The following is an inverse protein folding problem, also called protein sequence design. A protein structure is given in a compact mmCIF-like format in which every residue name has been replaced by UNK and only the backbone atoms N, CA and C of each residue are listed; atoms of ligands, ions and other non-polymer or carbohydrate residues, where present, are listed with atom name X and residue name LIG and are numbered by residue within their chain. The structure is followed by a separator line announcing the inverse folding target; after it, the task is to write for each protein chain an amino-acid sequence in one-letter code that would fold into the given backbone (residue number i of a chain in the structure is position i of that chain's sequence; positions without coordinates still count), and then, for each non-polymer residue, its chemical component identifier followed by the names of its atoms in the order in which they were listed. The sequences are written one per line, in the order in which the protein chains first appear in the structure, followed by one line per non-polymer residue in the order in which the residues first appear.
data_IF_891015142696
#
_entry.id   IF_891015142696
#
_cell.length_a   1.000
_cell.length_b   1.000
_cell.length_c   1.000
_cell.angle_alpha   90.00
_cell.angle_beta   90.00
_cell.angle_gamma   90.00
#
_symmetry.space_group_name_H-M   'P 1'
#
loop_
_entity.id
_entity.type
_entity.pdbx_description
1 polymer ?
#
# COMPACT_ATOMS: atom_id res chain seq x y z
N UNK A 1 3.41 46.52 3.56
CA UNK A 1 3.69 44.82 4.39
C UNK A 1 3.83 44.23 3.51
N UNK A 2 4.43 43.47 3.72
CA UNK A 2 4.97 42.09 2.71
C UNK A 2 3.87 41.48 2.81
N UNK A 3 2.75 40.76 2.19
CA UNK A 3 1.94 39.70 2.13
C UNK A 3 2.96 38.58 1.73
N UNK A 4 3.46 37.31 2.77
CA UNK A 4 3.86 36.30 2.63
C UNK A 4 3.69 35.53 1.03
N UNK A 5 4.05 35.43 0.49
CA UNK A 5 3.71 34.57 -0.76
C UNK A 5 3.48 32.91 -0.44
N UNK A 6 2.21 32.84 -0.84
CA UNK A 6 1.57 31.58 -0.26
C UNK A 6 2.47 30.33 -0.55
N UNK A 7 3.10 29.64 0.50
CA UNK A 7 3.82 28.35 -0.11
C UNK A 7 3.47 27.66 -0.89
N UNK A 8 4.21 27.58 -2.10
CA UNK A 8 3.64 26.75 -3.33
C UNK A 8 3.81 24.96 -2.76
N UNK A 9 2.45 25.21 -2.87
CA UNK A 9 1.93 23.28 -2.73
C UNK A 9 2.91 22.74 -3.89
N UNK A 10 4.00 21.66 -3.31
CA UNK A 10 4.36 20.86 -4.33
C UNK A 10 3.67 19.20 -3.78
N UNK A 11 3.11 18.86 -5.23
CA UNK A 11 2.11 17.89 -5.58
C UNK A 11 3.13 17.12 -4.91
N UNK A 12 2.82 15.71 -3.90
CA UNK A 12 3.61 14.19 -3.67
C UNK A 12 4.14 14.06 -4.96
N UNK A 13 5.30 13.19 -5.15
CA UNK A 13 5.69 12.33 -5.95
C UNK A 13 5.52 11.45 -5.98
N UNK A 14 4.25 11.03 -6.79
CA UNK A 14 3.50 9.93 -7.09
C UNK A 14 4.92 8.33 -7.04
N UNK A 15 5.66 8.50 -8.07
CA UNK A 15 7.41 7.94 -8.34
C UNK A 15 7.88 7.37 -7.05
N UNK A 16 8.11 8.35 -6.34
CA UNK A 16 9.11 7.93 -5.18
C UNK A 16 7.88 7.41 -4.09
N UNK A 17 6.55 7.26 -4.37
CA UNK A 17 5.50 6.93 -3.04
C UNK A 17 5.45 5.32 -3.53
N UNK A 18 5.37 5.45 -4.67
CA UNK A 18 5.02 4.05 -5.72
C UNK A 18 6.15 2.64 -5.30
N UNK A 19 7.67 4.05 -5.56
CA UNK A 19 8.42 2.96 -5.28
C UNK A 19 8.66 2.37 -3.75
N UNK A 20 8.34 3.27 -2.84
CA UNK A 20 8.02 2.84 -1.07
C UNK A 20 6.80 1.75 -1.16
N UNK A 21 5.78 1.94 -1.87
CA UNK A 21 4.64 1.34 -1.85
C UNK A 21 5.30 -0.30 -1.98
N UNK A 22 6.08 -0.39 -3.25
CA UNK A 22 6.39 -1.68 -3.89
C UNK A 22 7.62 -2.36 -3.04
N UNK A 23 8.39 -1.27 -2.50
CA UNK A 23 9.25 -1.89 -1.37
C UNK A 23 8.60 -2.61 -0.18
N UNK A 24 7.68 -1.76 0.25
CA UNK A 24 7.18 -2.42 1.54
C UNK A 24 5.89 -3.63 1.27
N UNK A 25 5.21 -3.46 0.08
CA UNK A 25 4.49 -4.66 -0.34
C UNK A 25 5.38 -6.13 -0.66
N UNK A 26 6.69 -5.69 -1.45
CA UNK A 26 7.69 -6.65 -1.20
C UNK A 26 7.81 -7.54 -0.06
N UNK A 27 8.76 -6.47 0.57
CA UNK A 27 9.49 -6.68 1.87
C UNK A 27 7.93 -8.20 2.67
N UNK A 28 6.82 -7.00 2.96
CA UNK A 28 6.04 -7.54 3.84
C UNK A 28 5.12 -9.27 3.26
N UNK A 29 5.21 -9.24 1.71
CA UNK A 29 4.73 -10.03 1.07
C UNK A 29 5.92 -11.79 0.84
N UNK A 30 6.98 -11.14 0.32
CA UNK A 30 7.99 -11.64 -0.12
C UNK A 30 9.51 -11.78 0.86
N UNK A 31 9.52 -11.08 1.69
CA UNK A 31 10.51 -11.02 2.32
C UNK A 31 11.82 -10.77 1.75
N UNK A 32 11.58 -9.77 0.63
CA UNK A 32 12.80 -9.00 -0.34
C UNK A 32 12.65 -7.90 0.60
N UNK A 33 14.07 -7.48 1.03
CA UNK A 33 14.80 -6.49 1.99
C UNK A 33 14.43 -5.32 1.10
N UNK A 34 14.02 -3.89 1.42
CA UNK A 34 14.18 -2.68 0.72
C UNK A 34 15.51 -2.50 1.11
N UNK A 35 16.04 -1.78 0.00
CA UNK A 35 17.30 -0.63 -0.27
C UNK A 35 17.39 0.58 1.25
N UNK A 36 15.80 0.97 1.60
CA UNK A 36 16.39 2.12 2.93
C UNK A 36 14.68 1.24 3.74
N UNK A 37 14.71 1.47 4.79
CA UNK A 37 13.31 0.97 5.81
C UNK A 37 12.44 1.64 5.30
N UNK A 38 11.72 0.69 5.73
CA UNK A 38 10.11 1.05 5.15
C UNK A 38 9.22 0.50 6.76
N UNK A 39 8.39 1.88 7.26
CA UNK A 39 7.56 1.13 8.26
C UNK A 39 5.76 0.66 7.86
N UNK A 40 5.64 -0.16 8.30
CA UNK A 40 4.37 -0.69 8.14
C UNK A 40 3.85 -1.60 8.49
N UNK A 41 2.32 -2.32 8.37
CA UNK A 41 1.94 -3.28 9.55
C UNK A 41 0.98 -4.24 7.88
N UNK A 42 1.00 -5.11 8.19
CA UNK A 42 0.05 -6.07 7.13
C UNK A 42 -1.07 -6.60 8.02
N UNK A 43 -2.48 -6.76 7.40
CA UNK A 43 -3.73 -6.97 7.65
C UNK A 43 -4.14 -7.96 6.65
N UNK A 44 -4.58 -8.78 6.94
CA UNK A 44 -5.40 -10.08 6.11
C UNK A 44 -7.11 -9.81 7.10
N UNK A 45 -8.10 -9.92 6.45
CA UNK A 45 -9.54 -10.03 6.48
C UNK A 45 -10.22 -11.14 6.77
N UNK A 46 -11.39 -11.21 7.74
CA UNK A 46 -11.20 -12.44 8.27
C UNK A 46 -12.27 -13.72 7.38
N UNK A 47 -12.50 -12.94 5.86
CA UNK A 47 -13.06 -13.89 4.57
C UNK A 47 -11.75 -14.53 4.13
N UNK A 48 -10.62 -13.59 3.91
CA UNK A 48 -9.40 -14.54 3.66
C UNK A 48 -8.40 -15.61 4.32
N UNK A 49 -8.83 -15.07 5.53
CA UNK A 49 -8.06 -15.88 6.60
C UNK A 49 -9.23 -17.50 6.61
N UNK A 50 -10.86 -17.25 6.55
CA UNK A 50 -11.95 -18.23 6.03
C UNK A 50 -11.49 -19.32 5.16
N UNK A 51 -10.95 -18.62 4.32
CA UNK A 51 -10.56 -19.43 2.63
C UNK A 51 -9.66 -20.53 2.85
N UNK A 52 -8.76 -20.28 3.69
CA UNK A 52 -7.57 -21.66 3.99
C UNK A 52 -6.50 -20.83 3.48
N UNK A 53 -5.26 -21.56 4.76
CA UNK A 53 -3.76 -21.57 4.64
C UNK A 53 -3.02 -21.16 3.13
N UNK A 54 -3.38 -21.88 2.76
CA UNK A 54 -3.16 -22.42 1.04
C UNK A 54 -3.77 -21.22 0.61
N UNK A 55 -4.37 -20.79 0.54
CA UNK A 55 -5.33 -19.90 -0.73
C UNK A 55 -4.58 -18.35 -0.05
N UNK A 56 -4.52 -18.22 1.24
CA UNK A 56 -4.10 -17.10 1.75
C UNK A 56 -2.48 -16.97 1.71
N UNK A 57 -1.53 -18.00 1.54
CA UNK A 57 -0.68 -18.00 0.89
C UNK A 57 -0.52 -17.58 -0.59
N UNK A 58 -1.35 -18.03 -0.99
CA UNK A 58 -1.80 -17.78 -2.73
C UNK A 58 -1.98 -16.28 -3.00
N UNK A 59 -2.78 -16.06 -1.94
CA UNK A 59 -3.22 -13.92 -1.72
C UNK A 59 -2.07 -13.32 -1.76
N UNK A 60 -1.10 -13.83 -0.47
CA UNK A 60 0.20 -13.28 -0.24
C UNK A 60 0.74 -13.37 -1.37
N UNK A 61 1.44 -14.23 -1.47
CA UNK A 61 2.53 -14.00 -2.76
C UNK A 61 1.90 -13.03 -4.26
N UNK A 62 1.02 -13.48 -4.10
CA UNK A 62 0.26 -12.57 -5.73
C UNK A 62 0.29 -11.23 -5.31
N UNK A 63 -0.24 -10.95 -4.28
CA UNK A 63 0.04 -9.29 -3.70
C UNK A 63 1.82 -8.86 -4.10
N UNK A 64 2.35 -9.44 -3.26
CA UNK A 64 3.67 -9.25 -3.32
C UNK A 64 4.44 -9.13 -4.59
N UNK A 65 3.77 -9.85 -6.12
CA UNK A 65 4.25 -10.22 -7.18
C UNK A 65 3.55 -9.52 -7.79
N UNK A 66 2.28 -8.64 -7.72
CA UNK A 66 2.17 -7.63 -8.48
C UNK A 66 2.71 -6.67 -8.89
N UNK A 67 2.82 -6.45 -10.76
CA UNK A 67 3.68 -5.75 -10.83
C UNK A 67 2.61 -4.99 -12.52
N UNK A 68 1.45 -4.89 -12.29
CA UNK A 68 0.52 -4.77 -13.47
C UNK A 68 -0.31 -3.51 -12.86
N UNK A 69 0.07 -1.84 -12.94
CA UNK A 69 -0.66 -1.03 -12.51
C UNK A 69 -1.26 -0.38 -13.57
N UNK A 70 -2.75 -0.05 -14.13
CA UNK A 70 -3.20 0.51 -15.19
C UNK A 70 -4.62 1.79 -14.45
N UNK A 71 -4.43 2.44 -15.48
CA UNK A 71 -5.26 3.97 -15.06
C UNK A 71 -6.62 3.98 -13.86
N UNK A 72 -7.10 2.66 -14.60
CA UNK A 72 -8.53 2.04 -13.52
C UNK A 72 -7.99 1.37 -12.22
N UNK A 73 -7.03 1.10 -11.89
CA UNK A 73 -6.84 0.65 -10.68
C UNK A 73 -5.61 1.21 -9.54
N UNK A 74 -4.86 2.29 -10.45
CA UNK A 74 -4.02 3.27 -9.88
C UNK A 74 -3.70 4.56 -10.30
N UNK A 75 -4.71 5.68 -10.61
CA UNK A 75 -5.42 6.69 -11.19
C UNK A 75 -4.21 7.73 -10.55
N UNK A 76 -3.59 7.30 -9.85
CA UNK A 76 -2.44 8.97 -9.30
C UNK A 76 -0.71 8.06 -9.07
N UNK A 77 -1.06 7.03 -9.95
CA UNK A 77 0.48 6.63 -9.85
C UNK A 77 1.21 6.07 -8.98
N UNK A 78 0.62 6.07 -7.61
CA UNK A 78 0.71 5.49 -5.94
C UNK A 78 1.40 4.01 -5.80
N UNK A 79 0.62 3.15 -6.90
CA UNK A 79 1.03 1.52 -6.84
C UNK A 79 0.05 1.13 -5.00
N UNK A 80 -1.08 1.78 -4.49
CA UNK A 80 -1.75 1.82 -3.97
C UNK A 80 -2.70 0.66 -3.74
N UNK A 81 -3.04 0.51 -4.83
CA UNK A 81 -4.59 -1.22 -4.73
C UNK A 81 -4.03 -1.79 -5.81
N UNK A 82 -4.89 -2.85 -5.88
CA UNK A 82 -4.57 -3.70 -6.77
C UNK A 82 -5.58 -4.89 -6.91
N UNK A 83 -5.82 -6.02 -7.61
CA UNK A 83 -6.77 -6.80 -7.96
C UNK A 83 -5.84 -8.00 -8.48
N UNK A 84 -6.16 -9.44 -7.84
CA UNK A 84 -5.59 -10.91 -8.29
C UNK A 84 -6.69 -11.39 -8.42
N UNK A 85 -6.79 -12.39 -9.20
CA UNK A 85 -7.74 -13.27 -9.43
C UNK A 85 -7.05 -15.15 -8.84
N UNK A 86 -7.39 -15.52 -8.23
CA UNK A 86 -6.99 -16.68 -7.53
C UNK A 86 -7.56 -18.23 -7.14
N UNK A 87 -7.22 -19.16 -8.53
CA UNK A 87 -8.79 -19.89 -8.19
C UNK A 87 -10.27 -19.21 -8.61
N UNK A 88 -10.22 -18.44 -9.39
CA UNK A 88 -11.45 -17.99 -9.78
C UNK A 88 -11.98 -16.87 -8.77
N UNK A 89 -11.38 -17.00 -7.64
CA UNK A 89 -12.09 -15.39 -6.51
C UNK A 89 -11.11 -14.20 -6.83
N UNK A 90 -11.63 -13.44 -6.66
CA UNK A 90 -11.09 -11.72 -6.54
C UNK A 90 -10.37 -11.94 -4.73
N UNK A 91 -9.03 -11.20 -5.00
CA UNK A 91 -8.49 -10.25 -3.99
C UNK A 91 -8.22 -9.45 -4.39
N UNK A 92 -8.45 -8.00 -3.58
CA UNK A 92 -7.75 -7.21 -3.67
C UNK A 92 -6.98 -6.46 -2.54
N UNK A 93 -5.71 -6.25 -2.35
CA UNK A 93 -5.05 -5.50 -1.46
C UNK A 93 -4.82 -4.06 -1.60
N UNK A 94 -4.80 -3.13 -0.69
CA UNK A 94 -4.66 -1.78 -0.63
C UNK A 94 -3.53 -1.61 0.71
N UNK A 95 -3.09 -0.55 0.28
CA UNK A 95 -1.93 0.32 1.00
C UNK A 95 -2.40 1.61 1.22
N UNK A 96 -2.74 1.99 2.79
CA UNK A 96 -3.57 3.00 3.38
C UNK A 96 -1.82 3.56 4.32
N UNK A 97 -2.12 5.01 3.65
CA UNK A 97 -0.76 6.07 4.30
C UNK A 97 -0.53 6.84 5.50
N UNK A 98 -0.65 6.25 6.75
CA UNK A 98 -0.76 7.33 7.66
C UNK A 98 0.55 7.87 8.47
N UNK A 99 0.36 8.65 9.36
CA UNK A 99 1.48 9.68 9.82
C UNK A 99 1.74 8.44 10.84
N UNK A 100 3.32 8.44 11.07
CA UNK A 100 3.78 7.50 12.11
C UNK A 100 3.21 7.06 13.61
N UNK A 101 3.04 9.13 14.02
CA UNK A 101 2.76 8.76 15.41
C UNK A 101 1.33 9.20 15.70
N UNK A 102 0.93 9.22 14.82
CA UNK A 102 -1.22 9.23 14.68
C UNK A 102 -1.96 7.93 15.62
N UNK A 103 -1.55 7.06 15.80
CA UNK A 103 -2.22 6.14 15.74
C UNK A 103 -3.16 5.54 14.25
N UNK A 104 -3.09 5.85 13.22
CA UNK A 104 -3.63 5.57 12.28
C UNK A 104 -4.79 6.30 11.85
N UNK A 105 -4.73 7.73 13.07
CA UNK A 105 -5.90 8.77 12.49
C UNK A 105 -5.84 9.42 11.64
N UNK A 106 -4.36 9.85 11.32
CA UNK A 106 -4.28 10.95 10.23
C UNK A 106 -3.51 10.08 9.20
N UNK A 107 -4.39 10.70 8.02
CA UNK A 107 -3.28 10.19 6.67
C UNK A 107 -1.59 10.91 7.15
N UNK A 108 -0.75 10.33 5.82
CA UNK A 108 0.24 10.56 5.98
C UNK A 108 0.53 12.21 4.83
N UNK A 109 0.89 13.23 5.72
CA UNK A 109 1.17 14.92 4.95
C UNK A 109 2.35 14.50 4.17
N UNK A 110 3.42 13.74 4.16
CA UNK A 110 4.33 13.32 3.32
C UNK A 110 4.11 12.03 3.08
N UNK A 111 3.24 11.62 2.02
CA UNK A 111 3.51 10.06 1.95
C UNK A 111 5.01 9.73 1.02
N UNK A 112 5.32 10.15 0.81
CA UNK A 112 7.10 10.09 -0.07
C UNK A 112 8.15 10.30 1.34
N UNK A 113 8.07 10.29 2.73
CA UNK A 113 8.71 10.28 3.35
C UNK A 113 8.75 8.97 4.37
N UNK A 114 9.53 7.91 4.41
CA UNK A 114 8.94 6.67 4.85
C UNK A 114 9.67 6.98 6.59
N UNK A 115 10.25 7.96 7.18
CA UNK A 115 10.36 8.03 8.56
C UNK A 115 9.50 8.47 8.88
N UNK A 116 8.04 9.15 8.19
CA UNK A 116 6.95 10.13 9.38
C UNK A 116 5.48 9.16 8.69
N UNK A 117 5.68 8.08 7.70
CA UNK A 117 4.91 7.40 7.19
C UNK A 117 4.77 5.48 7.43
N UNK A 118 3.51 5.60 8.10
CA UNK A 118 3.42 4.73 8.40
C UNK A 118 2.44 3.96 7.09
N UNK A 119 2.98 2.71 6.11
CA UNK A 119 2.30 1.74 5.39
C UNK A 119 1.49 0.47 6.02
N UNK A 120 0.64 0.85 5.93
CA UNK A 120 -0.63 -0.57 6.22
C UNK A 120 -1.56 -0.84 5.07
N UNK A 121 -0.86 -2.37 4.84
CA UNK A 121 -1.28 -3.32 3.64
C UNK A 121 -2.77 -4.22 4.30
N UNK A 122 -3.40 -4.00 3.40
CA UNK A 122 -4.99 -5.09 3.57
C UNK A 122 -4.80 -6.12 2.58
N UNK A 123 -4.36 -6.90 2.54
CA UNK A 123 -5.10 -8.35 2.07
C UNK A 123 -6.66 -8.60 2.09
N UNK A 124 -7.69 -8.55 1.32
CA UNK A 124 -9.21 -8.90 1.62
C UNK A 124 -9.49 -9.54 -0.01
N UNK A 125 -10.69 -10.21 0.79
CA UNK A 125 -11.24 -10.65 -0.66
C UNK A 125 -12.05 -9.76 -1.14
N UNK A 126 -12.64 -9.76 -2.42
CA UNK A 126 -13.43 -8.44 -3.14
C UNK A 126 -14.42 -8.07 -2.43
N UNK A 127 -15.28 -9.17 -1.85
CA UNK A 127 -16.39 -8.26 -1.36
C UNK A 127 -16.49 -8.11 -0.34
N UNK A 128 -15.45 -7.96 0.39
CA UNK A 128 -15.02 -7.21 1.92
C UNK A 128 -14.62 -5.79 0.88
N UNK A 129 -14.78 -5.12 0.21
CA UNK A 129 -14.34 -4.07 0.15
C UNK A 129 -15.86 -2.70 -0.29
#
# INVERSE_FOLDING_TARGET
MSHPEPLAFTPPDAAAIAALNDAFRKLACLGVPPDRPVQGRVHVTRALMEAGDDFMAEAVKATGEFEIFEPENDPEGWHDFGAVTIRGETVFWKLDLYEADSDFRYGAEDPGNPETTTRVLTIMMAHDW
#
